data_IF_896139882719
#
_entry.id   IF_896139882719
#
_cell.length_a   1.000
_cell.length_b   1.000
_cell.length_c   1.000
_cell.angle_alpha   90.00
_cell.angle_beta   90.00
_cell.angle_gamma   90.00
#
_symmetry.space_group_name_H-M   'P 1'
#
loop_
_entity.id
_entity.type
_entity.pdbx_description
1 polymer ?
#
# COMPACT_ATOMS: atom_id res chain seq x y z
N UNK A 1 15.58 -12.49 -20.84
CA UNK A 1 14.78 -13.18 -20.04
C UNK A 1 13.85 -12.36 -19.41
N UNK A 2 12.64 -11.22 -19.37
CA UNK A 2 12.20 -10.36 -18.31
C UNK A 2 11.79 -11.00 -17.56
N UNK A 3 12.13 -10.35 -15.97
CA UNK A 3 11.61 -11.15 -14.64
C UNK A 3 10.38 -10.66 -13.81
N UNK A 4 9.97 -11.72 -13.24
CA UNK A 4 8.68 -11.23 -12.71
C UNK A 4 8.65 -10.41 -12.19
N UNK A 5 7.57 -9.32 -11.52
CA UNK A 5 7.74 -8.29 -11.00
C UNK A 5 6.57 -8.92 -8.96
N UNK A 6 7.64 -8.52 -8.70
CA UNK A 6 7.36 -9.03 -7.00
C UNK A 6 6.35 -8.49 -6.42
N UNK A 7 5.37 -8.45 -5.74
CA UNK A 7 3.72 -8.15 -5.38
C UNK A 7 4.72 -8.29 -4.02
N UNK A 8 5.31 -7.51 -3.25
CA UNK A 8 5.87 -7.52 -2.10
C UNK A 8 5.52 -5.89 -1.23
N UNK A 9 5.24 -6.34 -0.11
CA UNK A 9 4.69 -5.29 0.66
C UNK A 9 5.51 -4.46 1.57
N UNK A 10 5.77 -2.91 1.47
CA UNK A 10 6.49 -2.03 1.47
C UNK A 10 7.48 -2.12 3.03
N UNK A 11 6.87 -3.21 4.35
CA UNK A 11 7.54 -3.15 5.22
C UNK A 11 8.65 -4.17 5.13
N UNK A 12 8.11 -5.11 4.35
CA UNK A 12 9.48 -6.44 4.18
C UNK A 12 10.51 -5.84 3.18
N UNK A 13 9.69 -4.93 2.03
CA UNK A 13 11.10 -4.49 0.96
C UNK A 13 11.94 -3.81 2.00
N UNK A 14 11.61 -2.34 2.64
CA UNK A 14 12.16 -1.24 3.34
C UNK A 14 13.20 -2.18 4.60
N UNK A 15 12.56 -3.54 5.21
CA UNK A 15 13.51 -4.35 6.21
C UNK A 15 14.90 -4.64 5.42
N UNK A 16 14.94 -5.01 4.12
CA UNK A 16 15.94 -5.36 3.69
C UNK A 16 17.03 -5.02 3.39
N UNK A 17 18.44 -5.57 3.82
CA UNK A 17 19.70 -4.69 3.95
C UNK A 17 20.31 -5.79 3.21
N UNK A 18 20.51 -6.56 2.42
CA UNK A 18 20.84 -7.67 1.43
C UNK A 18 21.12 -7.31 0.31
N UNK A 19 22.03 -7.04 -1.09
CA UNK A 19 22.01 -6.75 -1.94
C UNK A 19 23.07 -7.95 -3.13
N UNK A 20 22.29 -8.55 -3.50
CA UNK A 20 22.89 -10.03 -4.51
C UNK A 20 23.32 -8.96 -5.73
N UNK A 21 24.26 -9.19 -6.01
CA UNK A 21 24.94 -8.52 -7.51
C UNK A 21 25.45 -9.99 -8.61
N UNK A 22 24.48 -10.21 -9.40
CA UNK A 22 25.02 -11.05 -10.69
C UNK A 22 27.03 -10.74 -10.70
N UNK A 23 27.49 -11.79 -11.64
CA UNK A 23 28.94 -11.27 -11.93
C UNK A 23 29.20 -10.54 -13.33
N UNK A 24 29.66 -9.77 -13.58
CA UNK A 24 29.92 -8.50 -14.27
C UNK A 24 30.24 -7.22 -14.53
N UNK A 25 30.63 -6.88 -15.31
CA UNK A 25 30.50 -4.77 -15.36
C UNK A 25 28.97 -4.54 -15.37
N UNK A 26 27.92 -5.09 -15.62
CA UNK A 26 26.58 -4.50 -16.10
C UNK A 26 25.60 -5.39 -14.97
N UNK A 27 26.54 -6.41 -14.22
CA UNK A 27 25.22 -7.07 -13.12
C UNK A 27 23.81 -6.64 -12.56
N UNK A 28 23.39 -7.09 -13.22
CA UNK A 28 21.75 -7.17 -12.31
C UNK A 28 22.21 -6.86 -10.86
N UNK A 29 21.21 -6.03 -10.10
CA UNK A 29 21.18 -6.11 -8.69
C UNK A 29 20.16 -6.72 -8.54
N UNK A 30 19.91 -7.24 -7.43
CA UNK A 30 18.67 -7.66 -7.09
C UNK A 30 18.96 -7.54 -4.83
N UNK A 31 17.50 -6.89 -4.67
CA UNK A 31 17.49 -7.59 -2.93
C UNK A 31 17.03 -8.26 -2.46
N UNK A 32 17.85 -8.73 -1.38
CA UNK A 32 17.21 -10.05 -0.65
C UNK A 32 16.35 -9.98 0.42
N UNK A 33 15.07 -10.13 0.59
CA UNK A 33 14.03 -9.76 1.40
C UNK A 33 14.43 -10.77 2.90
N UNK A 34 14.05 -10.43 4.09
CA UNK A 34 13.73 -11.15 5.30
C UNK A 34 13.59 -12.11 5.21
N UNK A 35 12.20 -12.32 4.23
CA UNK A 35 11.30 -13.45 4.12
C UNK A 35 12.08 -14.39 2.93
N UNK A 36 12.80 -13.79 2.41
CA UNK A 36 13.05 -14.77 1.07
C UNK A 36 13.21 -14.60 -0.18
N UNK A 37 12.47 -13.13 -0.57
CA UNK A 37 12.26 -12.79 -1.93
C UNK A 37 13.36 -12.21 -2.85
N UNK A 38 13.32 -12.69 -3.68
CA UNK A 38 14.76 -12.03 -4.57
C UNK A 38 14.60 -11.04 -5.19
N UNK A 39 14.83 -9.87 -5.56
CA UNK A 39 13.90 -8.83 -5.74
C UNK A 39 14.43 -8.23 -6.68
N UNK A 40 14.05 -8.08 -8.43
CA UNK A 40 15.03 -7.35 -9.19
C UNK A 40 13.42 -6.23 -9.75
N UNK A 41 12.37 -6.42 -9.33
CA UNK A 41 11.49 -5.49 -10.06
C UNK A 41 10.12 -5.73 -9.05
N UNK A 42 9.51 -4.49 -9.00
CA UNK A 42 8.29 -4.77 -8.13
C UNK A 42 7.04 -4.04 -9.07
N UNK A 43 5.72 -4.82 -7.85
CA UNK A 43 4.82 -3.99 -8.57
C UNK A 43 3.55 -4.35 -7.49
N UNK A 44 3.67 -2.63 -7.42
CA UNK A 44 3.24 -2.34 -6.33
C UNK A 44 1.63 -1.92 -6.30
N UNK A 45 0.57 -1.62 -5.84
CA UNK A 45 -0.56 -1.10 -5.82
C UNK A 45 -0.80 -0.72 -4.27
N UNK A 46 -1.61 0.85 -4.30
CA UNK A 46 -1.10 1.79 -3.43
C UNK A 46 -2.27 2.76 -3.57
N UNK A 47 -1.88 3.62 -2.40
CA UNK A 47 -2.41 5.25 -2.06
C UNK A 47 -1.02 5.92 -2.80
N UNK A 48 -1.25 6.77 -3.72
CA UNK A 48 -0.07 7.72 -3.89
C UNK A 48 -0.42 9.04 -3.09
N UNK A 49 0.52 9.36 -2.39
CA UNK A 49 0.31 10.16 -1.30
C UNK A 49 0.79 11.33 -1.31
N UNK A 50 2.27 11.73 -2.22
CA UNK A 50 3.24 12.48 -2.09
C UNK A 50 3.69 12.24 -3.47
N UNK A 51 4.42 13.24 -4.12
CA UNK A 51 4.81 13.99 -6.03
C UNK A 51 5.61 14.56 -4.91
N UNK A 52 7.05 14.47 -5.40
CA UNK A 52 8.15 15.85 -5.09
C UNK A 52 8.93 15.73 -7.06
N UNK A 53 9.01 17.70 -7.60
CA UNK A 53 10.30 17.35 -8.22
C UNK A 53 11.50 17.50 -7.56
N UNK A 54 12.47 16.65 -8.35
CA UNK A 54 13.98 16.10 -7.30
C UNK A 54 14.88 16.52 -8.30
N UNK A 55 15.71 17.52 -8.10
CA UNK A 55 16.77 17.77 -9.45
C UNK A 55 17.08 19.57 -9.58
N UNK A 56 17.59 19.79 -10.50
CA UNK A 56 18.31 21.05 -11.29
C UNK A 56 17.25 21.00 -12.06
N UNK A 57 16.32 21.53 -12.66
CA UNK A 57 15.76 22.01 -13.69
C UNK A 57 14.23 20.23 -14.00
N UNK A 58 13.78 20.00 -12.85
CA UNK A 58 12.95 19.13 -12.51
C UNK A 58 13.27 17.59 -12.95
N UNK A 59 14.28 16.78 -13.16
CA UNK A 59 14.64 16.37 -14.36
C UNK A 59 14.29 14.61 -13.55
N UNK A 60 13.79 14.67 -11.96
CA UNK A 60 13.82 13.42 -11.76
C UNK A 60 12.05 13.82 -10.75
N UNK A 61 11.13 13.13 -10.63
CA UNK A 61 9.75 12.80 -9.94
C UNK A 61 10.09 11.43 -8.80
N UNK A 62 10.08 12.25 -7.12
CA UNK A 62 9.78 10.95 -6.45
C UNK A 62 8.51 11.39 -6.09
N UNK A 63 8.17 9.40 -6.11
CA UNK A 63 6.29 9.52 -5.17
C UNK A 63 6.55 8.45 -4.26
N UNK A 64 5.80 8.52 -3.28
CA UNK A 64 5.47 7.83 -2.44
C UNK A 64 4.02 7.10 -2.20
N UNK A 65 4.00 5.97 -2.37
CA UNK A 65 2.82 5.06 -2.46
C UNK A 65 2.98 4.33 -1.16
N UNK A 66 1.60 4.43 -0.70
CA UNK A 66 1.46 4.11 0.65
C UNK A 66 0.66 2.47 0.28
N UNK A 67 0.78 1.36 0.84
CA UNK A 67 -0.04 0.15 1.18
C UNK A 67 -0.29 0.19 2.55
N UNK A 68 -0.74 -0.60 3.10
CA UNK A 68 -1.21 -0.98 4.57
C UNK A 68 -0.16 -1.37 5.39
N UNK A 69 1.25 -1.44 4.91
CA UNK A 69 2.12 -1.79 5.71
C UNK A 69 3.35 -0.83 5.93
N UNK A 70 3.21 0.20 5.24
CA UNK A 70 4.37 1.37 4.98
C UNK A 70 4.16 1.95 3.58
N UNK A 71 5.23 2.35 3.22
CA UNK A 71 5.68 3.11 1.78
C UNK A 71 6.69 2.88 1.29
N UNK A 72 6.23 2.49 -0.28
CA UNK A 72 7.33 2.28 -1.57
C UNK A 72 7.70 3.95 -1.95
N UNK A 73 8.94 4.07 -1.97
CA UNK A 73 9.63 5.24 -2.78
C UNK A 73 9.88 4.95 -4.19
N UNK A 74 9.21 5.38 -5.08
CA UNK A 74 9.53 5.24 -6.42
C UNK A 74 10.08 6.76 -6.95
N UNK A 75 11.01 6.45 -8.51
CA UNK A 75 11.86 7.42 -8.67
C UNK A 75 10.93 7.07 -10.31
N UNK A 76 10.39 8.24 -11.00
CA UNK A 76 10.77 8.54 -12.28
C UNK A 76 11.86 9.27 -13.18
N UNK A 77 12.41 8.70 -14.33
CA UNK A 77 13.21 10.05 -14.67
C UNK A 77 12.72 10.53 -15.81
N UNK A 78 13.79 11.91 -15.97
CA UNK A 78 12.96 12.87 -16.64
C UNK A 78 13.35 11.79 -18.13
N UNK A 79 14.20 11.14 -18.73
CA UNK A 79 14.74 10.32 -20.50
C UNK A 79 13.40 9.42 -20.55
N UNK A 80 12.54 9.22 -19.16
CA UNK A 80 11.36 8.40 -19.58
C UNK A 80 10.00 9.36 -19.54
N UNK A 81 9.78 10.55 -20.27
CA UNK A 81 8.74 11.64 -20.08
C UNK A 81 7.27 11.15 -19.82
N UNK A 82 7.17 10.19 -20.47
CA UNK A 82 5.91 9.68 -20.54
C UNK A 82 5.46 9.10 -19.18
N UNK A 83 6.14 8.20 -18.53
CA UNK A 83 5.93 8.14 -16.78
C UNK A 83 6.05 9.44 -16.00
N UNK A 84 7.07 9.80 -16.19
CA UNK A 84 7.10 11.25 -15.55
C UNK A 84 5.86 11.98 -15.55
N UNK A 85 5.49 12.52 -16.66
CA UNK A 85 4.31 13.33 -17.04
C UNK A 85 3.48 12.91 -16.62
N UNK A 86 2.91 11.60 -16.50
CA UNK A 86 1.59 10.72 -16.11
C UNK A 86 1.60 11.24 -14.31
N UNK A 87 3.08 10.87 -13.61
CA UNK A 87 2.92 11.14 -12.23
C UNK A 87 2.75 12.66 -12.02
N UNK A 88 3.23 13.32 -12.76
CA UNK A 88 2.92 15.28 -12.80
C UNK A 88 1.50 14.89 -12.35
N UNK A 89 0.66 14.91 -14.00
CA UNK A 89 -0.45 15.10 -13.76
C UNK A 89 -1.56 14.63 -12.96
N UNK A 90 -0.99 13.41 -12.17
CA UNK A 90 -1.98 12.83 -10.95
C UNK A 90 -2.51 13.25 -9.60
N UNK A 91 -3.63 13.46 -9.75
CA UNK A 91 -4.31 13.90 -8.03
C UNK A 91 -3.70 13.12 -6.62
N UNK A 92 -3.70 13.94 -6.19
CA UNK A 92 -3.29 13.36 -4.38
C UNK A 92 -4.52 13.38 -3.70
N UNK A 93 -4.57 12.58 -2.85
CA UNK A 93 -4.62 11.07 -3.54
C UNK A 93 -5.31 10.09 -4.18
N UNK A 94 -4.21 9.55 -4.44
CA UNK A 94 -5.38 8.16 -5.36
C UNK A 94 -4.45 7.00 -5.67
N UNK A 95 -5.09 6.00 -6.24
CA UNK A 95 -4.87 4.70 -6.31
C UNK A 95 -4.10 4.69 -7.38
N UNK A 96 -3.02 3.99 -7.30
CA UNK A 96 -1.88 3.80 -8.39
C UNK A 96 -1.37 2.61 -8.40
N UNK A 97 -1.10 1.81 -9.77
CA UNK A 97 -0.23 0.63 -9.69
C UNK A 97 0.88 0.80 -10.41
N UNK A 98 2.04 0.52 -10.00
CA UNK A 98 3.25 1.01 -10.46
C UNK A 98 4.40 -0.94 -10.65
N UNK A 99 4.75 -0.55 -12.30
CA UNK A 99 5.41 -1.78 -11.93
C UNK A 99 7.29 -0.62 -11.96
N UNK A 100 8.18 -1.06 -11.15
CA UNK A 100 9.49 -0.79 -10.57
C UNK A 100 10.56 -1.30 -10.99
N UNK A 101 12.06 -1.14 -11.69
CA UNK A 101 13.29 -1.91 -11.34
C UNK A 101 13.45 -1.52 -10.22
N UNK A 102 14.43 -2.35 -9.40
CA UNK A 102 14.73 -1.73 -7.72
C UNK A 102 16.37 -1.17 -7.88
N UNK A 103 16.41 -0.02 -7.28
CA UNK A 103 17.23 0.99 -7.42
C UNK A 103 17.65 0.78 -5.89
N UNK A 104 18.99 0.81 -5.78
CA UNK A 104 19.64 0.94 -4.33
C UNK A 104 20.42 1.59 -4.13
N UNK A 105 20.62 2.86 -3.35
CA UNK A 105 21.32 3.64 -2.98
C UNK A 105 22.18 3.84 -1.55
N UNK A 106 23.44 3.75 -1.60
CA UNK A 106 24.67 3.70 -0.69
C UNK A 106 25.49 4.56 -0.79
N UNK A 107 25.12 5.52 0.56
CA UNK A 107 26.05 6.89 0.58
C UNK A 107 27.07 6.30 1.63
N UNK A 108 26.65 5.53 2.49
CA UNK A 108 27.73 5.37 3.54
C UNK A 108 27.89 4.13 3.69
N UNK A 109 29.14 3.42 3.85
CA UNK A 109 28.68 1.83 4.18
C UNK A 109 28.02 1.46 5.43
N UNK A 110 27.06 0.25 4.73
CA UNK A 110 25.95 -0.48 5.73
C UNK A 110 24.87 0.52 5.70
N UNK A 111 24.82 2.00 5.36
CA UNK A 111 23.47 2.54 5.32
C UNK A 111 22.58 2.46 3.53
N UNK A 112 21.52 1.33 3.51
CA UNK A 112 20.94 0.95 2.50
C UNK A 112 19.67 1.99 2.34
N UNK A 113 19.36 2.79 1.24
CA UNK A 113 18.32 2.97 1.09
C UNK A 113 17.70 2.59 -0.04
N UNK A 114 16.23 2.05 0.20
CA UNK A 114 15.72 1.15 -1.36
C UNK A 114 14.87 2.21 -1.43
N UNK A 115 14.64 1.81 -2.91
CA UNK A 115 13.39 2.67 -4.00
C UNK A 115 13.72 1.83 -5.15
N UNK A 116 12.14 2.31 -6.48
CA UNK A 116 12.11 1.69 -7.05
C UNK A 116 12.05 2.76 -8.31
N UNK A 117 12.49 2.39 -9.49
CA UNK A 117 12.57 3.33 -10.99
C UNK A 117 11.49 2.90 -11.51
N UNK A 118 10.64 4.18 -11.84
CA UNK A 118 9.63 3.05 -12.42
C UNK A 118 9.74 2.87 -13.42
N UNK A 119 9.26 2.04 -14.09
CA UNK A 119 9.21 1.61 -15.76
C UNK A 119 7.97 1.80 -16.27
N UNK A 120 6.70 1.65 -15.67
CA UNK A 120 5.35 2.22 -15.86
C UNK A 120 4.55 2.26 -14.48
N UNK A 121 3.44 3.37 -14.63
CA UNK A 121 2.53 3.42 -13.88
C UNK A 121 1.07 3.70 -14.09
N UNK A 122 0.25 3.30 -13.96
CA UNK A 122 -1.35 3.78 -14.12
C UNK A 122 -2.13 3.91 -12.63
N UNK A 123 -3.16 5.19 -12.74
CA UNK A 123 -3.80 5.09 -12.11
C UNK A 123 -4.97 3.32 -12.10
N UNK A 124 -5.64 3.44 -10.97
CA UNK A 124 -6.57 2.53 -10.79
C UNK A 124 -7.52 2.64 -9.59
N UNK A 125 -8.04 1.25 -9.37
CA UNK A 125 -9.62 1.30 -8.69
C UNK A 125 -9.02 0.73 -7.25
N UNK A 126 -9.97 0.89 -6.12
CA UNK A 126 -9.95 0.72 -4.93
C UNK A 126 -9.97 -1.12 -5.13
N UNK A 127 -10.88 -1.82 -6.26
CA UNK A 127 -10.32 -3.18 -6.39
C UNK A 127 -9.57 -3.60 -6.84
N UNK A 128 -8.73 -2.79 -7.58
CA UNK A 128 -7.82 -3.28 -7.97
C UNK A 128 -6.48 -3.31 -6.90
N UNK A 129 -6.62 -2.49 -6.05
CA UNK A 129 -5.81 -2.24 -4.72
C UNK A 129 -6.14 -3.54 -3.80
N UNK A 130 -7.11 -3.82 -3.35
CA UNK A 130 -7.59 -4.95 -2.83
C UNK A 130 -7.39 -6.36 -3.00
N UNK A 131 -7.85 -6.43 -4.54
CA UNK A 131 -6.52 -7.89 -5.52
C UNK A 131 -5.71 -7.76 -5.26
N UNK A 132 -4.19 -6.75 -5.41
CA UNK A 132 -3.12 -6.88 -5.39
C UNK A 132 -2.75 -7.02 -3.55
N UNK A 133 -3.56 -6.49 -2.43
CA UNK A 133 -3.28 -6.94 -1.04
C UNK A 133 -3.57 -8.40 -0.74
N UNK A 134 -4.70 -8.90 -1.61
CA UNK A 134 -4.80 -10.14 -1.24
C UNK A 134 -3.71 -11.22 -1.80
N UNK A 135 -3.32 -10.99 -3.17
CA UNK A 135 -2.34 -11.49 -3.64
C UNK A 135 -0.89 -11.31 -2.76
N UNK A 136 -0.10 -10.40 -2.49
CA UNK A 136 0.43 -9.73 -1.93
C UNK A 136 0.94 -10.88 -0.55
N UNK A 137 -0.09 -10.66 -0.03
CA UNK A 137 -0.69 -11.33 1.55
C UNK A 137 -0.21 -13.17 1.23
N UNK A 138 -1.00 -13.71 0.60
CA UNK A 138 -0.74 -15.10 0.11
C UNK A 138 0.86 -15.44 -0.16
N UNK A 139 1.55 -14.40 -1.02
CA UNK A 139 2.59 -14.59 -1.47
C UNK A 139 3.77 -14.43 -0.35
N UNK A 140 3.38 -13.63 0.76
CA UNK A 140 4.40 -13.48 2.14
C UNK A 140 3.63 -14.47 2.89
N UNK A 141 2.54 -15.13 3.18
CA UNK A 141 2.19 -16.05 4.02
C UNK A 141 3.40 -17.21 3.57
N UNK A 142 3.50 -17.36 1.90
CA UNK A 142 3.88 -18.57 1.33
C UNK A 142 5.19 -18.62 1.71
N UNK A 143 5.97 -17.39 1.67
CA UNK A 143 7.28 -17.30 2.18
C UNK A 143 7.66 -17.58 3.74
N UNK A 144 6.95 -17.12 4.45
CA UNK A 144 6.23 -17.14 6.06
C UNK A 144 6.57 -18.39 6.52
N UNK A 145 5.72 -19.61 5.67
CA UNK A 145 5.96 -20.66 6.02
C UNK A 145 6.92 -21.64 5.41
N UNK A 146 7.62 -21.22 4.49
CA UNK A 146 8.45 -22.33 3.86
C UNK A 146 9.71 -21.57 5.07
N UNK A 147 10.00 -20.33 5.53
CA UNK A 147 10.72 -19.76 6.23
C UNK A 147 10.75 -20.60 7.48
N UNK A 148 9.55 -20.65 7.83
CA UNK A 148 9.20 -21.83 9.15
C UNK A 148 9.82 -23.24 9.22
N UNK A 149 9.51 -23.63 8.42
CA UNK A 149 10.37 -24.89 8.09
C UNK A 149 11.18 -25.18 7.58
N UNK A 150 12.09 -24.15 6.93
CA UNK A 150 13.69 -23.93 6.94
C UNK A 150 14.56 -24.26 8.08
N UNK A 151 13.55 -23.23 9.21
CA UNK A 151 14.37 -23.01 10.53
C UNK A 151 14.51 -24.08 11.09
N UNK A 152 13.40 -25.10 11.43
CA UNK A 152 13.13 -26.49 11.82
C UNK A 152 14.24 -27.44 10.77
N UNK A 153 14.65 -27.67 10.05
CA UNK A 153 15.59 -28.26 9.11
C UNK A 153 17.33 -28.16 9.83
N UNK A 154 17.97 -29.08 9.72
CA UNK A 154 19.19 -29.19 10.03
C UNK A 154 20.14 -28.41 8.91
N UNK A 155 19.66 -29.15 7.61
CA UNK A 155 20.39 -28.79 6.94
C UNK A 155 19.24 -28.25 5.29
N UNK A 156 18.70 -27.10 5.60
CA UNK A 156 17.98 -26.25 4.89
C UNK A 156 18.37 -26.67 3.15
N UNK A 157 17.53 -26.69 2.40
CA UNK A 157 18.18 -26.75 0.87
C UNK A 157 16.31 -26.30 -0.29
N UNK A 158 16.55 -25.59 -1.17
CA UNK A 158 15.76 -25.69 -1.97
C UNK A 158 15.18 -26.21 -2.78
N UNK A 159 15.93 -27.86 -2.69
CA UNK A 159 15.14 -29.01 -3.40
C UNK A 159 14.39 -29.97 -1.73
N UNK A 160 14.77 -29.39 -0.68
CA UNK A 160 13.84 -30.31 0.11
C UNK A 160 12.41 -28.92 0.34
N UNK A 161 12.55 -27.69 0.55
CA UNK A 161 11.49 -27.08 0.39
C UNK A 161 10.51 -27.24 -0.69
N UNK A 162 10.88 -27.64 -1.99
CA UNK A 162 10.14 -28.23 -3.30
C UNK A 162 9.63 -29.29 -2.76
N UNK A 163 9.57 -30.45 -2.12
CA UNK A 163 9.63 -31.57 -2.14
C UNK A 163 8.49 -31.24 -0.74
N UNK A 164 8.31 -30.00 0.12
CA UNK A 164 7.28 -30.09 1.12
C UNK A 164 6.38 -29.09 -0.25
N UNK A 165 6.42 -28.74 -1.27
CA UNK A 165 5.03 -28.20 -1.96
C UNK A 165 5.78 -26.71 -2.06
N UNK A 166 6.88 -26.34 -2.10
CA UNK A 166 7.33 -24.47 -1.86
C UNK A 166 7.32 -24.38 -3.76
N UNK A 167 7.01 -23.55 -4.42
CA UNK A 167 8.05 -23.14 -5.47
C UNK A 167 9.69 -23.33 -5.41
N UNK A 168 10.73 -23.74 -6.18
CA UNK A 168 11.68 -23.81 -6.57
C UNK A 168 12.10 -22.75 -5.80
N UNK A 169 11.84 -21.54 -6.76
CA UNK A 169 12.76 -20.37 -6.27
C UNK A 169 12.53 -19.00 -4.94
N UNK A 170 11.44 -19.73 -4.50
CA UNK A 170 10.69 -19.49 -2.94
C UNK A 170 11.87 -19.91 -1.83
N UNK A 171 11.84 -21.43 -2.12
CA UNK A 171 12.72 -21.94 -1.56
C UNK A 171 14.50 -21.70 -1.59
N UNK A 172 15.12 -21.65 -2.84
CA UNK A 172 16.30 -20.87 -2.81
C UNK A 172 16.28 -19.75 -2.15
N UNK A 173 15.44 -18.33 -2.51
CA UNK A 173 15.29 -17.49 -1.91
C UNK A 173 15.43 -17.12 0.02
N UNK A 174 14.52 -18.33 0.53
CA UNK A 174 14.27 -18.60 2.06
C UNK A 174 16.06 -19.06 2.28
N UNK A 175 16.92 -20.04 1.65
CA UNK A 175 18.07 -20.60 1.93
C UNK A 175 19.02 -19.50 1.98
N UNK A 176 18.85 -18.72 1.02
CA UNK A 176 19.72 -17.26 0.77
C UNK A 176 19.36 -16.55 2.23
N UNK A 177 18.16 -15.99 2.46
CA UNK A 177 17.51 -15.58 3.63
C UNK A 177 18.39 -15.90 5.01
N UNK A 178 17.94 -17.32 4.91
CA UNK A 178 19.17 -18.26 6.43
C UNK A 178 20.20 -17.36 6.42
N UNK A 179 20.88 -17.50 5.71
CA UNK A 179 22.30 -17.24 6.07
C UNK A 179 22.49 -15.59 6.16
N UNK A 180 22.17 -15.12 6.11
CA UNK A 180 22.07 -13.43 5.97
C UNK A 180 21.79 -12.71 7.55
N UNK A 181 20.22 -12.70 6.85
CA UNK A 181 19.08 -12.43 8.19
C UNK A 181 19.45 -13.56 9.37
N UNK A 182 19.52 -13.05 10.90
CA UNK A 182 19.12 -13.48 11.95
C UNK A 182 17.74 -13.48 12.68
N UNK A 183 17.26 -13.75 13.52
CA UNK A 183 15.91 -13.56 14.60
C UNK A 183 15.17 -12.99 13.23
N UNK A 184 14.48 -13.10 12.33
CA UNK A 184 13.21 -12.84 11.72
C UNK A 184 12.08 -12.85 12.23
N UNK A 185 11.86 -11.51 12.77
CA UNK A 185 10.46 -11.66 13.46
C UNK A 185 9.53 -11.95 12.50
N UNK A 186 8.92 -13.28 12.75
CA UNK A 186 7.80 -13.38 11.40
C UNK A 186 6.62 -13.56 12.50
N UNK A 187 6.25 -13.31 12.98
CA UNK A 187 5.24 -12.95 14.09
C UNK A 187 4.54 -11.50 13.77
N UNK A 188 5.60 -10.56 13.57
CA UNK A 188 5.54 -9.30 12.92
C UNK A 188 5.43 -9.18 11.94
N UNK A 189 5.50 -10.13 11.01
CA UNK A 189 5.15 -9.99 9.13
C UNK A 189 3.16 -10.90 9.55
N UNK A 190 3.21 -11.99 10.24
CA UNK A 190 2.00 -12.37 10.37
C UNK A 190 1.13 -11.06 11.16
N UNK A 191 1.38 -10.30 11.64
CA UNK A 191 0.41 -9.37 11.83
C UNK A 191 0.22 -8.54 11.15
N UNK A 192 1.23 -8.03 10.37
CA UNK A 192 1.65 -7.18 8.97
C UNK A 192 -0.03 -7.73 7.90
N UNK A 193 0.46 -9.08 7.54
CA UNK A 193 -0.92 -9.47 6.41
C UNK A 193 -2.19 -9.43 7.18
N UNK A 194 -2.11 -9.27 8.64
CA UNK A 194 -4.16 -9.51 9.58
C UNK A 194 -4.09 -8.47 9.22
N UNK A 195 -3.53 -7.03 9.54
CA UNK A 195 -4.07 -5.56 9.59
C UNK A 195 -4.29 -5.26 8.18
N UNK A 196 -3.13 -5.57 7.17
CA UNK A 196 -3.53 -5.19 5.32
C UNK A 196 -4.75 -6.02 4.59
N UNK A 197 -5.41 -6.95 5.41
CA UNK A 197 -6.29 -7.91 5.28
C UNK A 197 -7.29 -7.32 5.88
N UNK A 198 -7.31 -6.42 6.82
CA UNK A 198 -8.58 -6.00 7.44
C UNK A 198 -9.02 -4.86 7.03
N UNK A 199 -8.48 -3.87 5.84
CA UNK A 199 -8.37 -2.96 5.12
C UNK A 199 -9.49 -3.69 3.82
N UNK A 200 -9.60 -4.83 3.52
CA UNK A 200 -10.71 -5.23 2.53
C UNK A 200 -11.83 -5.49 3.43
N UNK A 201 -11.71 -6.59 4.13
CA UNK A 201 -12.82 -7.36 5.27
C UNK A 201 -13.45 -6.26 6.05
N UNK A 202 -12.90 -4.96 6.75
CA UNK A 202 -13.99 -3.96 7.28
C UNK A 202 -14.45 -3.28 6.29
N UNK A 203 -15.65 -3.16 6.53
CA UNK A 203 -16.13 -1.88 5.95
C UNK A 203 -15.35 -0.78 5.60
N UNK A 204 -15.26 -0.72 4.40
CA UNK A 204 -14.02 0.32 3.71
C UNK A 204 -13.99 1.53 4.42
N UNK A 205 -13.17 1.56 4.99
CA UNK A 205 -12.46 2.91 5.58
C UNK A 205 -11.68 3.72 4.33
N UNK A 206 -12.86 4.02 3.53
CA UNK A 206 -12.81 5.11 1.99
C UNK A 206 -11.59 5.93 2.30
N UNK A 207 -10.83 5.90 1.70
CA UNK A 207 -10.06 7.24 1.60
C UNK A 207 -11.08 8.26 2.52
N UNK A 208 -10.60 9.30 3.32
CA UNK A 208 -11.13 10.57 3.60
C UNK A 208 -11.24 11.18 2.39
N UNK A 209 -12.34 11.38 1.54
CA UNK A 209 -13.11 12.41 0.54
C UNK A 209 -13.18 13.43 1.65
N UNK A 210 -12.24 14.44 0.97
CA UNK A 210 -12.48 15.46 2.03
C UNK A 210 -14.26 16.16 1.22
N UNK A 211 -14.81 15.56 1.96
CA UNK A 211 -16.35 16.15 1.27
C UNK A 211 -16.52 18.28 1.89
N UNK A 212 -16.13 18.63 2.13
CA UNK A 212 -15.86 20.10 2.59
C UNK A 212 -17.19 20.89 2.51
N UNK A 213 -17.45 21.37 1.34
CA UNK A 213 -18.33 22.01 1.01
C UNK A 213 -19.97 20.98 1.83
N UNK A 214 -19.89 19.68 1.62
CA UNK A 214 -20.77 19.20 1.53
C UNK A 214 -21.67 18.49 2.51
N UNK A 215 -19.69 18.59 3.83
CA UNK A 215 -19.91 18.58 5.18
C UNK A 215 -20.38 19.63 5.88
N UNK A 216 -19.70 20.94 5.46
CA UNK A 216 -20.71 22.38 5.98
C UNK A 216 -22.00 22.21 5.72
N UNK A 217 -22.84 21.93 4.31
CA UNK A 217 -23.70 21.98 4.48
C UNK A 217 -25.38 20.84 5.16
N UNK A 218 -24.52 19.97 5.70
CA UNK A 218 -25.19 18.51 6.48
C UNK A 218 -25.18 19.09 7.68
N UNK A 219 -24.03 19.54 7.96
CA UNK A 219 -23.59 20.22 9.38
C UNK A 219 -25.40 21.37 9.59
N UNK A 220 -24.92 22.13 8.80
CA UNK A 220 -26.43 23.25 8.77
C UNK A 220 -27.28 23.17 8.76
N UNK A 221 -27.15 21.79 7.46
CA UNK A 221 -29.29 21.17 7.82
C UNK A 221 -29.43 20.45 9.05
N UNK A 222 -28.74 19.85 9.54
CA UNK A 222 -28.66 19.18 10.88
C UNK A 222 -29.30 20.09 12.24
N UNK A 223 -27.70 20.87 11.93
CA UNK A 223 -28.54 22.20 12.99
C UNK A 223 -29.85 22.74 13.44
N UNK A 224 -30.15 22.56 12.03
CA UNK A 224 -31.61 23.74 11.47
C UNK A 224 -32.88 22.88 11.96
N UNK A 225 -32.42 21.21 11.95
CA UNK A 225 -33.62 20.32 12.14
C UNK A 225 -33.47 19.49 13.46
N UNK A 226 -32.24 19.83 13.89
CA UNK A 226 -32.31 19.27 15.17
C UNK A 226 -33.08 19.09 16.53
N UNK A 227 -33.33 19.88 16.92
CA UNK A 227 -34.14 20.50 17.64
C UNK A 227 -33.99 19.82 19.02
N UNK A 228 -34.72 19.52 20.21
CA UNK A 228 -34.38 18.66 21.20
C UNK A 228 -33.83 17.54 21.00
N UNK A 229 -34.75 16.48 20.63
CA UNK A 229 -35.06 14.63 20.01
C UNK A 229 -33.89 14.24 18.70
N UNK A 230 -33.47 15.34 18.10
CA UNK A 230 -32.45 15.13 16.96
C UNK A 230 -33.25 15.21 15.96
N UNK A 231 -32.94 15.42 14.95
CA UNK A 231 -33.45 15.60 13.43
C UNK A 231 -33.25 13.99 12.53
N UNK A 232 -34.44 13.68 12.23
CA UNK A 232 -34.85 12.50 11.73
C UNK A 232 -33.92 12.25 10.35
N UNK A 233 -32.83 10.99 10.35
CA UNK A 233 -31.91 10.47 9.46
C UNK A 233 -32.41 10.58 7.87
N UNK A 234 -33.77 10.13 7.90
CA UNK A 234 -34.36 10.07 6.50
C UNK A 234 -34.45 11.85 6.10
N UNK A 235 -35.14 12.43 6.93
CA UNK A 235 -35.05 14.05 6.63
C UNK A 235 -34.01 14.55 6.24
N UNK A 236 -32.81 14.22 7.13
CA UNK A 236 -31.62 15.01 6.77
C UNK A 236 -30.95 14.47 5.40
N UNK A 237 -31.09 13.05 4.92
CA UNK A 237 -31.10 12.87 3.35
C UNK A 237 -32.01 13.74 2.21
N UNK A 238 -32.97 13.90 2.93
CA UNK A 238 -34.20 14.04 1.73
C UNK A 238 -33.60 15.60 1.60
N UNK A 239 -33.37 16.42 2.97
CA UNK A 239 -32.90 18.14 2.32
C UNK A 239 -30.84 18.02 1.90
N UNK A 240 -30.50 17.12 2.23
CA UNK A 240 -28.74 17.20 1.70
C UNK A 240 -29.37 17.03 -0.02
N UNK A 241 -29.90 15.98 -0.56
CA UNK A 241 -30.62 15.94 -2.06
C UNK A 241 -31.28 17.31 -2.33
N UNK A 242 -31.96 18.01 -1.39
CA UNK A 242 -32.44 19.13 -2.12
C UNK A 242 -31.06 20.79 -2.24
N UNK A 243 -30.05 20.46 -1.78
CA UNK A 243 -29.17 21.35 -1.20
C UNK A 243 -27.85 20.48 -2.46
N UNK A 244 -28.56 19.67 -3.34
CA UNK A 244 -27.29 19.68 -4.57
C UNK A 244 -26.65 18.64 -4.42
N UNK A 245 -26.60 17.65 -3.25
CA UNK A 245 -25.93 16.99 -2.49
C UNK A 245 -26.12 15.31 -3.50
N UNK A 246 -25.66 14.80 -3.92
CA UNK A 246 -26.16 13.44 -4.78
C UNK A 246 -26.31 12.60 -3.34
N UNK A 247 -27.82 11.70 -3.40
CA UNK A 247 -27.36 10.94 -2.70
C UNK A 247 -26.91 10.18 -2.19
N UNK A 248 -26.01 9.48 -2.70
CA UNK A 248 -24.83 8.63 -2.06
C UNK A 248 -23.74 9.04 -1.29
N UNK A 249 -23.54 10.10 -1.82
CA UNK A 249 -22.50 11.10 -0.93
C UNK A 249 -23.58 11.72 -0.06
N UNK A 250 -24.77 11.95 0.35
CA UNK A 250 -25.21 12.46 1.96
C UNK A 250 -24.70 11.18 2.63
N UNK A 251 -25.21 10.07 2.15
CA UNK A 251 -24.99 9.16 3.32
C UNK A 251 -23.81 8.53 3.52
N UNK A 252 -22.71 9.41 2.61
CA UNK A 252 -21.41 8.99 3.12
C UNK A 252 -21.07 10.25 4.17
N UNK A 253 -21.08 11.07 3.55
CA UNK A 253 -21.12 12.43 4.69
C UNK A 253 -21.28 12.27 6.08
N UNK A 254 -22.81 12.02 6.58
CA UNK A 254 -23.16 11.63 7.74
C UNK A 254 -22.47 10.64 8.43
N UNK A 255 -22.14 9.41 7.71
CA UNK A 255 -21.26 8.43 8.42
C UNK A 255 -19.81 9.12 8.87
N UNK A 256 -19.71 10.05 8.12
CA UNK A 256 -17.95 10.67 7.80
C UNK A 256 -17.96 11.58 9.18
N UNK A 257 -18.82 12.28 9.01
CA UNK A 257 -19.13 13.37 10.18
C UNK A 257 -19.39 12.35 11.93
N UNK A 258 -19.94 11.21 11.52
CA UNK A 258 -19.74 10.80 12.94
C UNK A 258 -18.74 10.22 13.48
N UNK A 259 -18.20 9.52 12.54
CA UNK A 259 -16.82 9.27 12.70
C UNK A 259 -15.48 10.28 13.35
N UNK A 260 -15.90 11.35 12.74
CA UNK A 260 -15.37 12.46 13.05
C UNK A 260 -15.62 12.93 14.55
N UNK A 261 -16.57 12.63 14.95
CA UNK A 261 -17.85 12.81 16.70
C UNK A 261 -17.85 14.63 16.48
N UNK A 262 -18.29 15.00 15.08
CA UNK A 262 -18.82 16.35 14.97
C UNK A 262 -20.71 15.68 14.94
N UNK A 263 -20.61 14.95 14.47
CA UNK A 263 -22.00 14.29 14.96
C UNK A 263 -22.57 13.33 15.41
N UNK A 264 -23.49 13.04 16.64
CA UNK A 264 -23.85 11.73 17.21
C UNK A 264 -24.97 11.13 17.09
N UNK A 265 -25.88 10.07 17.29
CA UNK A 265 -26.84 9.20 17.47
C UNK A 265 -27.55 9.59 18.96
N UNK A 266 -28.76 10.55 19.29
CA UNK A 266 -28.74 10.36 20.50
C UNK A 266 -30.14 9.03 20.90
N UNK A 267 -30.50 9.48 19.50
CA UNK A 267 -32.17 8.43 19.58
C UNK A 267 -31.26 7.71 18.61
N UNK A 268 -32.03 6.22 18.11
CA UNK A 268 -32.30 5.77 16.75
C UNK A 268 -32.63 6.05 15.58
N UNK A 269 -32.22 6.53 14.64
CA UNK A 269 -32.30 6.96 13.59
C UNK A 269 -32.90 8.61 13.59
N UNK A 270 -31.77 9.35 14.47
CA UNK A 270 -31.62 10.96 14.90
C UNK A 270 -30.27 11.41 14.76
N UNK A 271 -30.27 12.02 14.35
CA UNK A 271 -29.03 12.57 14.05
C UNK A 271 -28.87 14.32 15.46
N UNK A 272 -27.53 14.24 15.87
CA UNK A 272 -27.45 16.00 16.46
C UNK A 272 -26.24 16.00 16.43
N UNK A 273 -25.89 17.22 16.08
CA UNK A 273 -24.40 17.79 16.17
C UNK A 273 -23.62 17.89 17.44
N UNK A 274 -22.23 17.88 17.72
CA UNK A 274 -22.40 17.17 18.76
C UNK A 274 -21.79 18.68 19.69
#
# INVERSE_FOLDING_TARGET
MREPAWRIFAAEYNDSNHVIQAKGERATKYILTPLGAIVNRLFIVGVLTDIEEIGVEGIRRRARISDPTGIHVVYAEAFKPEVASMLADMEIPSYIAVVGKVRVYEPEEGMLYLSARTEMAKEVTIETRNQWIIEASRNTLMRINALKDAMNMENPSAKHLKELGYPYTIGKGVVEALKVYKDVDLNHYEMLIREALSFITSVPKEMKKDYGEAEEKLISIIEKMQGEEGALWENVIEEGIKEGIEKEIVEEVIVALMEKGTIYEPQLGRLKVV
#
